data_IF_584663777613
#
_entry.id   IF_584663777613
#
_cell.length_a   1.000
_cell.length_b   1.000
_cell.length_c   1.000
_cell.angle_alpha   90.00
_cell.angle_beta   90.00
_cell.angle_gamma   90.00
#
_symmetry.space_group_name_H-M   'P 1'
#
loop_
_entity.id
_entity.type
_entity.pdbx_description
1 polymer ?
#
# COMPACT_ATOMS: atom_id res chain seq x y z
N UNK A 1 -11.15 10.19 -13.94
CA UNK A 1 -11.00 9.59 -14.91
C UNK A 1 -11.60 9.60 -16.02
N UNK A 2 -11.43 9.25 -17.41
CA UNK A 2 -12.17 8.56 -18.65
C UNK A 2 -13.61 7.81 -17.94
N UNK A 3 -14.27 8.31 -18.38
CA UNK A 3 -15.46 7.70 -17.88
C UNK A 3 -15.75 7.03 -19.71
N UNK A 4 -16.61 5.63 -19.28
CA UNK A 4 -17.16 4.87 -20.03
C UNK A 4 -17.90 5.62 -21.31
N UNK A 5 -18.42 6.57 -21.02
CA UNK A 5 -19.05 7.86 -21.72
C UNK A 5 -18.26 8.67 -22.52
N UNK A 6 -17.14 9.09 -22.01
CA UNK A 6 -16.32 9.79 -22.53
C UNK A 6 -15.69 9.12 -23.31
N UNK A 7 -15.35 7.61 -23.58
CA UNK A 7 -14.49 7.01 -24.23
C UNK A 7 -15.60 6.56 -25.52
N UNK A 8 -17.00 6.50 -25.63
CA UNK A 8 -17.60 6.24 -26.88
C UNK A 8 -17.69 7.64 -27.47
N UNK A 9 -18.08 8.86 -26.84
CA UNK A 9 -18.15 10.09 -27.24
C UNK A 9 -17.27 10.47 -27.85
N UNK A 10 -15.84 10.25 -27.73
CA UNK A 10 -14.80 10.41 -28.39
C UNK A 10 -14.66 9.32 -29.66
N UNK A 11 -14.90 8.64 -29.64
CA UNK A 11 -15.03 7.21 -30.71
C UNK A 11 -16.02 8.14 -32.18
N UNK A 12 -16.82 8.30 -31.06
CA UNK A 12 -17.74 9.25 -32.43
C UNK A 12 -17.49 10.73 -32.94
N UNK A 13 -16.85 11.32 -31.90
CA UNK A 13 -16.14 12.56 -32.74
C UNK A 13 -14.94 12.10 -33.13
N UNK A 14 -14.31 11.04 -33.24
CA UNK A 14 -13.25 10.31 -34.34
C UNK A 14 -13.80 10.37 -35.79
N UNK A 15 -15.57 9.83 -35.70
CA UNK A 15 -16.20 9.53 -37.00
C UNK A 15 -15.56 7.72 -37.11
N UNK A 16 -15.23 7.10 -36.15
CA UNK A 16 -15.02 5.71 -36.12
C UNK A 16 -16.71 4.78 -36.01
N UNK A 17 -16.68 3.84 -37.24
CA UNK A 17 -17.87 3.51 -37.82
C UNK A 17 -17.57 1.43 -38.34
N UNK A 18 -18.83 1.32 -37.51
CA UNK A 18 -18.70 -0.60 -37.65
C UNK A 18 -17.16 -0.90 -36.98
N UNK A 19 -16.92 -1.79 -37.70
CA UNK A 19 -15.64 -2.88 -36.96
C UNK A 19 -14.61 -2.01 -36.61
N UNK A 20 -14.11 -0.52 -37.16
CA UNK A 20 -13.15 0.13 -36.45
C UNK A 20 -13.69 0.76 -35.28
N UNK A 21 -15.13 1.18 -35.57
CA UNK A 21 -15.33 1.33 -33.72
C UNK A 21 -14.97 0.46 -32.55
N UNK A 22 -15.48 -0.83 -32.99
CA UNK A 22 -15.39 -1.87 -32.26
C UNK A 22 -13.61 -2.20 -31.70
N UNK A 23 -12.94 -1.92 -32.60
CA UNK A 23 -11.48 -1.89 -32.28
C UNK A 23 -11.23 -0.96 -32.04
N UNK A 24 -11.23 0.28 -31.82
CA UNK A 24 -10.99 1.55 -30.98
C UNK A 24 -11.44 1.29 -29.60
N UNK A 25 -12.98 0.90 -29.43
CA UNK A 25 -13.33 0.66 -27.96
C UNK A 25 -12.74 -0.50 -27.31
N UNK A 26 -12.35 -2.02 -27.95
CA UNK A 26 -11.52 -2.77 -27.65
C UNK A 26 -10.48 -2.52 -26.97
N UNK A 27 -9.53 -1.28 -27.60
CA UNK A 27 -8.45 -0.78 -27.08
C UNK A 27 -8.18 -0.56 -26.20
N UNK A 28 -9.17 0.91 -26.17
CA UNK A 28 -9.42 1.87 -25.21
C UNK A 28 -9.83 1.10 -23.88
N UNK A 29 -10.90 -0.17 -24.16
CA UNK A 29 -11.04 -0.76 -22.64
C UNK A 29 -9.81 -1.60 -21.97
N UNK A 30 -8.99 -1.99 -22.88
CA UNK A 30 -8.00 -2.80 -22.40
C UNK A 30 -7.13 -2.20 -21.62
N UNK A 31 -6.82 -0.68 -22.68
CA UNK A 31 -5.94 0.29 -21.45
C UNK A 31 -6.66 0.36 -20.34
N UNK A 32 -7.68 1.36 -20.02
CA UNK A 32 -8.54 0.93 -18.80
C UNK A 32 -8.61 -0.08 -17.73
N UNK A 33 -8.57 -1.54 -18.15
CA UNK A 33 -8.42 -2.42 -17.77
C UNK A 33 -6.96 -2.86 -16.77
N UNK A 34 -6.23 -2.68 -17.38
CA UNK A 34 -4.52 -2.75 -17.05
C UNK A 34 -4.03 -1.81 -16.51
N UNK A 35 -4.80 -0.82 -16.31
CA UNK A 35 -4.43 0.52 -15.32
C UNK A 35 -5.17 0.86 -14.01
N UNK A 36 -6.36 -0.13 -14.22
CA UNK A 36 -7.19 -0.34 -13.28
C UNK A 36 -6.45 -1.42 -12.31
N UNK A 37 -6.03 -2.26 -13.16
CA UNK A 37 -5.21 -3.79 -12.42
C UNK A 37 -3.96 -3.43 -11.78
N UNK A 38 -3.18 -2.49 -12.31
CA UNK A 38 -1.95 -1.28 -11.42
C UNK A 38 -2.58 -0.86 -10.41
N UNK A 39 -3.54 -0.24 -10.58
CA UNK A 39 -3.29 0.99 -9.51
C UNK A 39 -3.98 -0.09 -8.38
N UNK A 40 -4.94 -0.92 -8.43
CA UNK A 40 -5.06 -2.39 -7.67
C UNK A 40 -3.96 -2.55 -7.01
N UNK A 41 -3.10 -3.25 -7.75
CA UNK A 41 -1.98 -3.85 -7.05
C UNK A 41 -1.16 -2.78 -6.20
N UNK A 42 -0.72 -1.89 -7.17
CA UNK A 42 0.22 -0.99 -6.15
C UNK A 42 -0.53 -0.53 -4.71
N UNK A 43 -1.52 -0.38 -5.06
CA UNK A 43 -2.72 -0.29 -3.91
C UNK A 43 -2.60 -1.44 -3.01
N UNK A 44 -2.58 -2.65 -2.88
CA UNK A 44 -2.56 -3.87 -2.27
C UNK A 44 -0.49 -3.76 -1.45
N UNK A 45 -0.02 -3.22 -2.30
CA UNK A 45 1.38 -3.44 -2.06
C UNK A 45 1.74 -2.14 -1.40
N UNK A 46 1.31 -1.21 -1.18
CA UNK A 46 1.45 0.08 -0.32
C UNK A 46 0.46 -0.25 1.28
N UNK A 47 -0.73 -1.22 1.04
CA UNK A 47 -1.25 -1.44 2.35
C UNK A 47 -0.18 -2.77 2.62
N UNK A 48 0.71 -3.75 2.44
CA UNK A 48 0.81 -4.54 2.92
C UNK A 48 2.77 -4.29 3.40
N UNK A 49 3.03 -3.35 2.34
CA UNK A 49 4.14 -2.07 3.37
C UNK A 49 4.02 -1.55 4.50
N UNK A 50 2.89 -0.80 4.45
CA UNK A 50 2.29 -0.25 6.08
C UNK A 50 1.49 -1.26 6.97
N UNK A 51 1.41 -2.58 6.45
CA UNK A 51 1.45 -3.64 7.73
C UNK A 51 2.69 -4.02 8.33
N UNK A 52 3.40 -4.04 7.51
CA UNK A 52 5.16 -4.46 7.81
C UNK A 52 5.88 -3.36 8.67
N UNK A 53 5.16 -2.67 8.04
CA UNK A 53 5.76 -1.04 8.99
C UNK A 53 5.41 -0.64 10.25
N UNK A 54 3.64 -1.39 10.74
CA UNK A 54 3.54 -1.38 11.87
C UNK A 54 4.11 -2.59 13.09
N UNK A 55 3.82 -3.51 12.08
CA UNK A 55 4.78 -4.70 13.13
C UNK A 55 5.90 -4.83 13.42
N UNK A 56 7.03 -3.96 12.57
CA UNK A 56 7.87 -3.57 13.06
C UNK A 56 8.09 -2.48 14.31
N UNK A 57 7.57 -1.26 13.89
CA UNK A 57 7.41 -0.41 15.32
C UNK A 57 6.90 -1.28 16.20
N UNK A 58 5.68 -1.98 16.18
CA UNK A 58 5.53 -2.84 17.15
C UNK A 58 6.41 -3.26 18.28
N UNK A 59 7.33 -4.04 17.56
CA UNK A 59 8.47 -5.13 18.07
C UNK A 59 9.34 -3.73 18.27
N UNK A 60 9.87 -2.97 17.81
CA UNK A 60 10.96 -1.83 18.24
C UNK A 60 10.75 -1.64 19.87
N UNK A 61 9.23 -1.22 20.01
CA UNK A 61 8.40 -0.43 21.38
C UNK A 61 8.59 -1.80 22.02
N UNK A 62 8.44 -3.14 21.82
CA UNK A 62 8.44 -4.61 22.95
C UNK A 62 9.77 -4.54 23.62
N UNK A 63 10.87 -4.26 22.43
CA UNK A 63 12.17 -4.30 22.79
C UNK A 63 12.51 -3.49 23.77
N UNK A 64 12.31 -2.27 23.47
CA UNK A 64 12.66 -0.96 24.34
C UNK A 64 12.24 -0.95 25.56
N UNK A 65 10.96 -1.41 25.37
CA UNK A 65 10.45 -1.72 27.04
C UNK A 65 10.68 -2.76 27.56
N UNK A 66 11.45 -3.76 27.02
CA UNK A 66 11.91 -5.65 27.62
C UNK A 66 13.40 -4.85 28.46
N UNK A 67 14.02 -3.88 27.34
CA UNK A 67 15.60 -3.30 28.15
C UNK A 67 15.04 -2.75 29.36
N UNK A 68 14.26 -1.93 30.06
CA UNK A 68 14.36 -0.68 30.22
C UNK A 68 13.63 -1.80 31.64
N UNK A 69 12.67 -3.06 31.93
CA UNK A 69 12.28 -3.60 32.90
C UNK A 69 13.42 -4.36 33.42
N UNK A 70 14.43 -4.77 32.71
CA UNK A 70 15.82 -5.87 32.96
C UNK A 70 16.55 -4.86 33.58
N UNK A 71 16.95 -3.33 32.75
CA UNK A 71 17.60 -2.71 33.26
C UNK A 71 17.02 -2.30 34.96
N UNK A 72 15.74 -2.13 35.24
CA UNK A 72 15.66 -2.01 36.91
C UNK A 72 15.55 -3.19 37.28
N UNK A 73 15.30 -4.34 37.22
CA UNK A 73 15.61 -5.75 37.90
C UNK A 73 17.01 -5.37 38.27
N UNK A 74 18.26 -5.37 37.22
CA UNK A 74 19.56 -5.62 37.42
C UNK A 74 20.23 -4.07 38.61
N UNK A 75 19.23 -2.80 38.60
CA UNK A 75 19.65 -2.12 39.77
C UNK A 75 18.84 -2.88 40.92
N UNK A 76 17.37 -2.89 40.93
CA UNK A 76 17.35 -3.56 42.14
C UNK A 76 17.96 -4.84 42.84
N UNK A 77 18.40 -5.90 41.70
CA UNK A 77 19.79 -6.59 42.43
C UNK A 77 21.14 -6.24 42.98
N UNK A 78 21.40 -4.95 42.55
CA UNK A 78 22.79 -4.39 43.05
C UNK A 78 22.39 -3.16 43.96
N UNK A 79 21.27 -2.82 44.51
CA UNK A 79 21.35 -1.85 45.71
C UNK A 79 21.34 -2.56 46.70
N UNK A 80 22.08 -4.17 47.03
CA UNK A 80 22.32 -4.09 48.18
C UNK A 80 23.57 -4.25 48.75
N UNK A 81 24.58 -3.58 47.96
CA UNK A 81 26.40 -3.57 48.43
C UNK A 81 26.92 -2.29 48.16
N UNK A 82 26.04 -0.94 47.74
CA UNK A 82 26.91 0.35 48.22
C UNK A 82 26.20 0.82 49.94
N UNK A 83 26.67 0.00 51.62
CA UNK A 83 26.57 0.90 52.53
C UNK A 83 28.33 0.89 52.29
N UNK A 84 28.98 2.49 52.76
CA UNK A 84 30.01 2.60 53.11
C UNK A 84 30.15 2.40 54.18
#
# INVERSE_FOLDING_TARGET
MATMEEIVKKADLLGYRGEKREEYLKQEFKLLEERQEKKEEAERQAREKKEEAERQEKKKRRKKLNVRKERKKLIARKGWSWKR
#
